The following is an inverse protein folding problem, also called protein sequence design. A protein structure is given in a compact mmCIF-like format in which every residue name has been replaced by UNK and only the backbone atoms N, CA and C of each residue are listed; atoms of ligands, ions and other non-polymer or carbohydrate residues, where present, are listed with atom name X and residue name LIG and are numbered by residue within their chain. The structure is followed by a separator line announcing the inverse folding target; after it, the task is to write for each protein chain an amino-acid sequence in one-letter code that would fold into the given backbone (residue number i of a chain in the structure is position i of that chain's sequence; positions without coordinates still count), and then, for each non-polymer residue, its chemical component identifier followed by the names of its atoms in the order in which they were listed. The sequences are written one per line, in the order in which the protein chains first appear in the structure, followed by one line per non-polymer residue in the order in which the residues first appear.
data_IF_508139887357
#
_entry.id   IF_508139887357
#
_cell.length_a   1.000
_cell.length_b   1.000
_cell.length_c   1.000
_cell.angle_alpha   90.00
_cell.angle_beta   90.00
_cell.angle_gamma   90.00
#
_symmetry.space_group_name_H-M   'P 1'
#
loop_
_entity.id
_entity.type
_entity.pdbx_description
1 polymer ?
#
# COMPACT_ATOMS: atom_id res chain seq x y z
N UNK A 1 8.90 13.33 19.22
CA UNK A 1 9.15 12.79 17.68
C UNK A 1 9.38 13.63 17.07
N UNK A 2 10.50 13.11 16.29
CA UNK A 2 11.32 13.95 14.87
C UNK A 2 10.20 14.50 14.16
N UNK A 3 10.44 15.66 13.60
CA UNK A 3 9.30 16.24 12.65
C UNK A 3 9.91 15.83 11.48
N UNK A 4 8.64 15.77 10.81
CA UNK A 4 9.00 14.95 9.68
C UNK A 4 8.83 16.22 8.40
N UNK A 5 9.84 16.28 7.85
CA UNK A 5 10.13 17.04 6.90
C UNK A 5 9.54 17.06 5.98
N UNK A 6 9.11 18.67 5.38
CA UNK A 6 8.50 18.65 3.88
C UNK A 6 9.05 18.23 2.78
N UNK A 7 10.07 17.39 2.80
CA UNK A 7 10.84 16.99 1.95
C UNK A 7 10.96 15.24 2.03
N UNK A 8 10.76 14.87 3.05
CA UNK A 8 10.28 13.50 3.01
C UNK A 8 8.58 13.05 2.95
N UNK A 9 7.62 14.09 2.93
CA UNK A 9 6.76 14.09 3.01
C UNK A 9 6.15 14.16 1.60
N UNK A 10 7.04 14.81 0.14
CA UNK A 10 6.63 15.27 -1.23
C UNK A 10 7.40 13.27 -1.92
N UNK A 11 8.54 13.35 -1.48
CA UNK A 11 9.10 11.73 -1.82
C UNK A 11 8.08 11.10 -1.78
N UNK A 12 7.86 10.82 -0.60
CA UNK A 12 6.51 9.72 -0.24
C UNK A 12 5.54 9.79 -1.31
N UNK A 13 4.99 10.84 -1.42
CA UNK A 13 3.62 11.31 -2.23
C UNK A 13 4.09 10.85 -3.50
N UNK A 14 5.04 11.45 -4.28
CA UNK A 14 6.15 11.22 -5.62
C UNK A 14 5.97 9.64 -5.44
N UNK A 15 6.95 8.87 -4.88
CA UNK A 15 6.66 7.46 -4.88
C UNK A 15 5.19 6.59 -4.90
N UNK A 16 4.38 6.92 -3.86
CA UNK A 16 2.91 6.68 -3.80
C UNK A 16 1.83 6.75 -5.35
N UNK A 17 2.77 7.81 -5.69
CA UNK A 17 1.82 8.59 -7.15
C UNK A 17 2.10 7.54 -8.27
N UNK A 18 3.21 7.28 -8.66
CA UNK A 18 4.65 6.41 -9.60
C UNK A 18 3.71 5.42 -9.62
N UNK A 19 3.73 4.50 -8.05
CA UNK A 19 2.88 3.08 -7.80
C UNK A 19 1.68 2.68 -8.63
N UNK A 20 0.57 4.23 -7.84
CA UNK A 20 -0.78 4.27 -8.04
C UNK A 20 -0.99 3.76 -9.44
N UNK A 21 0.06 4.81 -10.37
CA UNK A 21 -0.68 5.25 -11.81
C UNK A 21 0.66 4.35 -12.48
N UNK A 22 0.81 3.22 -11.77
CA UNK A 22 1.45 2.27 -12.56
C UNK A 22 2.51 2.29 -13.62
N UNK A 23 3.21 3.89 -13.02
CA UNK A 23 4.10 4.19 -14.02
C UNK A 23 3.76 4.83 -15.48
N UNK A 24 2.79 5.57 -15.15
CA UNK A 24 1.62 5.92 -16.58
C UNK A 24 0.83 7.07 -16.31
N UNK A 25 0.90 8.57 -16.47
CA UNK A 25 0.35 9.83 -15.86
C UNK A 25 0.25 10.27 -17.11
N UNK A 26 -1.23 11.48 -16.95
CA UNK A 26 -1.31 12.27 -18.51
C UNK A 26 -0.97 13.42 -17.53
N UNK A 27 -1.19 14.40 -18.62
CA UNK A 27 -0.76 16.12 -18.05
C UNK A 27 -2.16 16.33 -16.58
N UNK A 28 -3.17 15.75 -16.35
CA UNK A 28 -4.16 16.19 -15.57
C UNK A 28 -3.76 15.87 -14.07
N UNK A 29 -3.64 14.72 -14.36
CA UNK A 29 -2.63 13.56 -13.33
C UNK A 29 -1.55 14.19 -12.50
N UNK A 30 -0.27 14.75 -13.46
CA UNK A 30 0.60 15.37 -13.42
C UNK A 30 0.13 16.90 -12.70
N UNK A 31 -0.63 17.52 -13.17
CA UNK A 31 -1.12 18.94 -12.65
C UNK A 31 -1.53 18.78 -11.05
N UNK A 32 -2.30 17.44 -10.87
CA UNK A 32 -3.09 17.25 -9.52
C UNK A 32 -2.03 17.51 -8.52
N UNK A 33 -0.75 16.20 -9.26
CA UNK A 33 -0.04 16.04 -7.97
C UNK A 33 1.34 17.10 -7.71
N UNK A 34 1.50 18.26 -8.53
CA UNK A 34 2.14 20.17 -8.57
C UNK A 34 1.05 20.45 -7.23
N UNK A 35 -0.20 20.67 -7.63
CA UNK A 35 -0.84 21.24 -6.52
C UNK A 35 -1.09 20.50 -5.16
N UNK A 36 -0.71 19.13 -5.11
CA UNK A 36 -0.74 18.83 -3.93
C UNK A 36 1.01 18.63 -2.97
N UNK A 37 1.71 19.23 -3.77
CA UNK A 37 3.33 19.43 -3.45
C UNK A 37 2.88 21.40 -3.15
N UNK A 38 2.28 21.42 -3.82
CA UNK A 38 2.03 23.09 -3.40
C UNK A 38 1.61 23.31 -2.21
N UNK A 39 1.01 22.32 -1.71
CA UNK A 39 0.07 22.61 -0.74
C UNK A 39 0.99 22.16 0.36
N UNK A 40 1.96 21.81 0.80
CA UNK A 40 3.49 21.49 1.33
C UNK A 40 3.75 22.76 1.76
N UNK A 41 3.57 23.78 1.22
CA UNK A 41 4.46 24.79 1.57
C UNK A 41 5.66 25.34 0.67
N UNK A 42 5.82 24.41 -0.79
CA UNK A 42 6.45 24.72 -1.26
C UNK A 42 6.21 25.94 -2.78
N UNK A 43 6.64 27.02 -3.06
CA UNK A 43 6.96 27.27 -4.28
C UNK A 43 6.86 26.60 -5.38
N UNK A 44 5.79 26.93 -6.21
CA UNK A 44 6.12 25.69 -7.34
C UNK A 44 6.05 26.60 -8.62
N UNK A 45 7.48 27.56 -8.55
CA UNK A 45 8.18 27.73 -9.58
C UNK A 45 8.30 26.80 -11.14
N UNK A 46 8.85 27.57 -12.44
CA UNK A 46 8.55 26.40 -13.49
C UNK A 46 9.76 25.56 -13.39
N UNK A 47 11.23 25.81 -12.73
CA UNK A 47 12.03 25.28 -12.14
C UNK A 47 12.16 24.31 -11.23
N UNK A 48 11.21 24.42 -10.59
CA UNK A 48 11.05 23.27 -9.47
C UNK A 48 9.95 22.51 -10.12
N UNK A 49 9.19 22.66 -11.04
CA UNK A 49 7.96 21.54 -11.58
C UNK A 49 9.02 21.00 -12.36
N UNK A 50 9.86 21.08 -13.48
CA UNK A 50 10.73 20.42 -14.25
C UNK A 50 11.72 19.66 -13.29
N UNK A 51 12.15 19.80 -12.19
CA UNK A 51 13.11 19.26 -11.49
C UNK A 51 12.09 17.87 -10.36
N UNK A 52 11.13 18.52 -10.62
CA UNK A 52 9.75 16.85 -10.15
C UNK A 52 9.71 16.32 -10.92
N UNK A 53 9.24 16.85 -12.08
CA UNK A 53 9.28 15.60 -13.46
C UNK A 53 10.17 15.26 -13.53
N UNK A 54 11.50 15.22 -13.85
CA UNK A 54 12.62 14.76 -13.67
C UNK A 54 12.37 13.36 -12.63
N UNK A 55 12.72 14.04 -11.38
CA UNK A 55 12.82 13.42 -9.98
C UNK A 55 11.21 12.44 -10.36
N UNK A 56 10.06 12.29 -10.66
CA UNK A 56 9.33 11.34 -11.26
C UNK A 56 9.71 10.23 -12.52
N UNK A 57 10.13 10.48 -13.35
CA UNK A 57 10.94 9.88 -14.34
C UNK A 57 12.22 8.70 -13.74
N UNK A 58 12.57 9.27 -13.27
CA UNK A 58 13.38 8.74 -12.10
C UNK A 58 13.08 7.12 -11.04
N UNK A 59 12.21 7.85 -10.63
CA UNK A 59 10.82 6.85 -9.92
C UNK A 59 10.20 5.67 -10.72
N UNK A 60 9.71 6.54 -11.88
CA UNK A 60 9.37 5.47 -12.88
C UNK A 60 9.97 4.53 -12.92
N UNK A 61 11.30 4.74 -13.57
CA UNK A 61 12.44 3.79 -14.06
C UNK A 61 12.64 2.39 -12.89
N UNK A 62 12.87 3.30 -12.09
CA UNK A 62 13.29 2.48 -10.41
C UNK A 62 11.66 1.35 -10.44
N UNK A 63 10.21 2.24 -10.12
CA UNK A 63 8.93 1.66 -10.04
C UNK A 63 9.16 0.39 -11.47
N UNK A 64 10.18 0.46 -12.51
CA UNK A 64 10.13 -0.91 -13.66
C UNK A 64 10.97 -1.99 -13.25
N UNK A 65 12.05 -1.57 -12.69
CA UNK A 65 13.33 -2.10 -12.08
C UNK A 65 13.27 -2.89 -10.86
N UNK A 66 12.41 -2.38 -9.86
CA UNK A 66 12.12 -2.93 -8.96
C UNK A 66 10.74 -3.56 -8.71
N UNK A 67 10.35 -4.46 -9.39
CA UNK A 67 8.98 -4.96 -8.86
C UNK A 67 8.62 -5.35 -7.69
N UNK A 68 7.20 -5.30 -7.36
CA UNK A 68 6.96 -5.24 -6.09
C UNK A 68 6.80 -7.06 -6.11
N UNK A 69 7.86 -7.41 -4.70
CA UNK A 69 7.62 -8.93 -4.65
C UNK A 69 6.70 -9.37 -3.54
N UNK A 70 5.73 -10.20 -4.74
CA UNK A 70 4.82 -10.99 -3.82
C UNK A 70 4.62 -10.77 -3.24
N UNK A 71 3.77 -9.67 -2.08
CA UNK A 71 3.29 -10.36 -0.18
C UNK A 71 2.74 -11.89 -0.93
N UNK A 72 3.44 -12.55 -0.08
CA UNK A 72 3.30 -14.26 -0.12
C UNK A 72 2.24 -14.26 1.77
N UNK A 73 0.86 -14.46 0.48
CA UNK A 73 -0.49 -14.39 1.77
C UNK A 73 0.02 -15.44 2.49
N UNK A 74 0.05 -15.19 3.50
CA UNK A 74 0.65 -15.69 4.80
C UNK A 74 -1.24 -16.27 4.76
N UNK A 75 -1.27 -17.58 4.36
CA UNK A 75 -2.40 -18.31 4.70
C UNK A 75 -2.20 -18.71 5.85
N UNK A 76 -3.41 -18.04 6.46
CA UNK A 76 -4.51 -17.69 7.61
C UNK A 76 -4.43 -19.73 8.25
N UNK A 77 -3.87 -20.20 8.75
CA UNK A 77 -4.23 -21.78 8.98
C UNK A 77 -5.54 -21.67 9.64
N UNK A 78 -6.93 -22.08 8.51
CA UNK A 78 -7.94 -22.37 9.09
C UNK A 78 -8.17 -23.16 10.65
N UNK A 79 -8.62 -22.40 11.65
CA UNK A 79 -9.00 -23.24 12.77
C UNK A 79 -9.44 -24.17 12.80
N UNK A 80 -9.55 -25.04 12.82
CA UNK A 80 -10.35 -26.25 12.87
C UNK A 80 -11.29 -26.73 13.69
N UNK A 81 -12.36 -26.87 14.06
CA UNK A 81 -13.15 -27.41 15.02
C UNK A 81 -12.81 -28.39 15.33
N UNK A 82 -13.00 -28.46 16.37
CA UNK A 82 -12.85 -29.60 17.43
C UNK A 82 -14.15 -30.26 17.16
N UNK A 83 -14.52 -31.27 16.87
CA UNK A 83 -15.84 -32.50 16.63
C UNK A 83 -16.33 -32.75 17.84
N UNK A 84 -16.73 -32.37 18.95
CA UNK A 84 -17.04 -32.92 20.41
C UNK A 84 -18.16 -34.33 20.04
N UNK A 85 -17.95 -35.31 19.63
CA UNK A 85 -18.43 -36.54 19.77
C UNK A 85 -18.55 -36.59 21.53
N UNK A 86 -19.63 -36.90 22.22
CA UNK A 86 -19.94 -37.60 23.53
C UNK A 86 -21.17 -37.82 23.53
N UNK A 87 -21.06 -39.47 23.12
CA UNK A 87 -22.07 -40.59 22.71
C UNK A 87 -22.09 -41.21 24.55
N UNK A 88 -22.99 -40.50 25.40
CA UNK A 88 -23.27 -41.47 26.36
C UNK A 88 -24.58 -41.00 27.16
N UNK A 89 -26.13 -41.87 26.76
CA UNK A 89 -27.01 -42.48 27.72
C UNK A 89 -27.80 -43.78 27.30
N UNK A 90 -26.98 -44.75 28.07
CA UNK A 90 -28.16 -46.01 28.28
C UNK A 90 -27.35 -47.23 29.16
N UNK A 91 -27.91 -46.84 30.38
CA UNK A 91 -28.15 -48.35 31.03
C UNK A 91 -29.44 -48.43 31.48
N UNK A 92 -30.10 -49.51 31.58
CA UNK A 92 -30.02 -50.98 31.28
C UNK A 92 -31.23 -51.50 31.88
N UNK A 93 -32.00 -52.27 31.47
CA UNK A 93 -32.57 -53.85 31.54
C UNK A 93 -33.20 -54.23 33.05
N UNK A 94 -34.62 -54.14 33.06
CA UNK A 94 -34.48 -55.19 34.03
C UNK A 94 -36.07 -55.54 34.29
N UNK A 95 -36.03 -56.72 34.00
CA UNK A 95 -37.40 -57.41 33.85
C UNK A 95 -38.21 -57.77 35.19
N UNK A 96 -39.60 -57.62 35.01
CA UNK A 96 -40.53 -58.89 35.55
C UNK A 96 -41.86 -58.87 35.47
#
# INVERSE_FOLDING_TARGET
MAATHSLQKMTKKLGDFVVKQQGVWNHEEWETLCGEIAALGVDMDDSFQEHLGLLLEHLRVFYFCMPATAATKRRTKAKAKPRAKAKAAQPEQAAS
#
